data_IF_687147662329
#
_entry.id   IF_687147662329
#
_cell.length_a   1.000
_cell.length_b   1.000
_cell.length_c   1.000
_cell.angle_alpha   90.00
_cell.angle_beta   90.00
_cell.angle_gamma   90.00
#
_symmetry.space_group_name_H-M   'P 1'
#
loop_
_entity.id
_entity.type
_entity.pdbx_description
1 polymer ?
#
# COMPACT_ATOMS: atom_id res chain seq x y z
N UNK A 1 -24.68 -32.63 -46.16
CA UNK A 1 -25.76 -31.45 -45.48
C UNK A 1 -26.08 -31.56 -44.13
N UNK A 2 -25.46 -30.80 -43.87
CA UNK A 2 -25.40 -30.31 -42.30
C UNK A 2 -24.61 -31.17 -41.49
N UNK A 3 -23.35 -30.14 -40.86
CA UNK A 3 -23.34 -29.13 -40.31
C UNK A 3 -23.88 -29.14 -38.88
N UNK A 4 -22.23 -29.16 -38.08
CA UNK A 4 -22.80 -28.68 -36.54
C UNK A 4 -23.50 -29.77 -35.51
N UNK A 5 -22.75 -29.78 -34.38
CA UNK A 5 -22.44 -29.34 -33.11
C UNK A 5 -22.09 -30.06 -32.11
N UNK A 6 -20.80 -29.88 -31.88
CA UNK A 6 -20.13 -30.63 -30.68
C UNK A 6 -20.38 -29.71 -29.77
N UNK A 7 -20.75 -30.89 -28.15
CA UNK A 7 -20.90 -29.78 -27.23
C UNK A 7 -18.98 -30.39 -26.34
N UNK A 8 -18.89 -29.81 -26.56
CA UNK A 8 -17.30 -30.02 -25.69
C UNK A 8 -17.83 -28.88 -24.59
N UNK A 9 -18.80 -28.53 -23.65
CA UNK A 9 -18.81 -28.28 -22.71
C UNK A 9 -17.79 -28.56 -22.13
N UNK A 10 -16.37 -27.54 -22.39
CA UNK A 10 -15.32 -27.56 -21.43
C UNK A 10 -15.80 -26.82 -20.12
N UNK A 11 -16.26 -27.30 -19.23
CA UNK A 11 -16.53 -26.56 -17.92
C UNK A 11 -15.16 -26.33 -17.27
N UNK A 12 -15.10 -24.64 -17.98
CA UNK A 12 -13.65 -24.03 -17.61
C UNK A 12 -13.05 -24.38 -16.09
N UNK A 13 -11.69 -24.66 -16.19
CA UNK A 13 -10.82 -24.18 -15.94
C UNK A 13 -11.18 -22.51 -15.41
N UNK A 14 -12.16 -22.28 -14.59
CA UNK A 14 -12.69 -20.99 -14.38
C UNK A 14 -12.65 -21.42 -12.61
N UNK A 15 -12.19 -22.27 -11.88
CA UNK A 15 -12.28 -22.74 -10.58
C UNK A 15 -10.66 -22.19 -10.10
N UNK A 16 -9.39 -22.25 -10.84
CA UNK A 16 -8.28 -21.98 -10.68
C UNK A 16 -7.68 -20.35 -10.60
N UNK A 17 -8.52 -19.53 -10.64
CA UNK A 17 -8.04 -18.02 -10.75
C UNK A 17 -9.06 -17.37 -9.59
N UNK A 18 -9.62 -18.09 -8.95
CA UNK A 18 -10.09 -17.45 -7.23
C UNK A 18 -8.97 -16.94 -6.68
N UNK A 19 -7.64 -17.70 -6.17
CA UNK A 19 -6.36 -17.36 -5.40
C UNK A 19 -6.05 -16.20 -6.35
N UNK A 20 -6.75 -14.84 -5.96
CA UNK A 20 -6.12 -13.49 -6.71
C UNK A 20 -4.90 -13.22 -5.15
N UNK A 21 -3.84 -14.10 -5.40
CA UNK A 21 -3.08 -13.62 -5.19
C UNK A 21 -2.28 -12.92 -5.67
N UNK A 22 -2.37 -10.96 -5.11
CA UNK A 22 -1.85 -10.24 -5.69
C UNK A 22 -0.10 -10.17 -5.05
N UNK A 23 0.84 -10.22 -6.33
CA UNK A 23 2.05 -10.30 -6.37
C UNK A 23 2.28 -11.51 -6.22
N UNK A 24 3.62 -11.38 -5.88
CA UNK A 24 4.32 -13.52 -5.85
C UNK A 24 4.10 -14.07 -4.77
N UNK A 25 3.36 -14.74 -4.56
CA UNK A 25 3.00 -15.61 -3.30
C UNK A 25 3.85 -16.51 -2.66
N UNK A 26 3.94 -15.87 -1.51
CA UNK A 26 4.84 -16.35 -0.07
C UNK A 26 6.47 -16.14 -0.55
N UNK A 27 6.58 -14.99 -1.22
CA UNK A 27 8.19 -14.71 -1.82
C UNK A 27 8.64 -14.07 -0.71
N UNK A 28 8.49 -13.06 0.26
CA UNK A 28 8.43 -12.83 1.76
C UNK A 28 8.93 -13.95 2.51
N UNK A 29 8.05 -15.43 2.73
CA UNK A 29 8.40 -16.55 3.65
C UNK A 29 9.34 -17.16 3.32
N UNK A 30 9.54 -16.93 1.58
CA UNK A 30 10.90 -17.79 0.95
C UNK A 30 11.81 -17.19 1.10
N UNK A 31 12.04 -15.86 1.06
CA UNK A 31 13.53 -14.78 1.42
C UNK A 31 13.64 -14.78 3.17
N UNK A 32 12.75 -14.72 3.26
CA UNK A 32 12.97 -15.01 5.38
C UNK A 32 13.65 -16.37 6.08
N UNK A 33 12.86 -17.48 5.00
CA UNK A 33 12.92 -19.12 5.20
C UNK A 33 14.67 -19.56 5.77
N UNK A 34 15.67 -18.75 5.23
CA UNK A 34 17.01 -18.67 5.04
C UNK A 34 17.93 -20.15 3.45
N UNK A 35 16.95 -20.08 3.13
CA UNK A 35 16.86 -20.58 1.47
C UNK A 35 17.36 -20.01 1.06
N UNK A 36 17.71 -18.73 0.84
CA UNK A 36 18.20 -17.68 0.08
C UNK A 36 19.41 -16.39 0.75
N UNK A 37 20.66 -17.05 1.00
CA UNK A 37 21.51 -16.13 1.79
C UNK A 37 21.19 -14.99 1.62
N UNK A 38 21.47 -13.96 2.44
CA UNK A 38 21.45 -12.57 2.10
C UNK A 38 20.23 -11.57 1.25
N UNK A 39 19.45 -12.75 1.49
CA UNK A 39 18.02 -11.91 0.48
C UNK A 39 17.33 -11.05 1.35
N UNK A 40 17.50 -11.03 2.85
CA UNK A 40 16.94 -9.99 3.70
C UNK A 40 17.75 -9.77 4.60
N UNK A 41 17.46 -8.57 4.81
CA UNK A 41 18.49 -8.17 6.22
C UNK A 41 17.90 -7.28 6.56
N UNK A 42 17.28 -7.28 7.83
CA UNK A 42 16.96 -6.07 8.69
C UNK A 42 17.49 -4.58 8.94
N UNK A 43 17.11 -3.37 8.97
CA UNK A 43 17.62 -1.94 8.22
C UNK A 43 17.07 -1.31 9.71
N UNK A 44 17.95 -0.50 9.90
CA UNK A 44 17.72 0.62 10.50
C UNK A 44 18.00 2.17 9.61
N UNK A 45 16.61 2.42 8.81
CA UNK A 45 16.99 3.61 8.16
C UNK A 45 17.65 4.80 8.63
N UNK A 46 17.08 5.18 10.10
CA UNK A 46 17.85 6.45 10.80
C UNK A 46 19.13 5.80 11.12
N UNK A 47 20.12 4.94 11.41
CA UNK A 47 21.19 4.64 11.85
C UNK A 47 22.25 4.73 10.29
N UNK A 48 21.36 4.12 8.89
CA UNK A 48 22.07 4.53 8.17
C UNK A 48 21.87 5.94 7.47
N UNK A 49 20.88 6.83 7.39
CA UNK A 49 20.71 8.05 6.99
C UNK A 49 22.18 8.73 7.63
N UNK A 50 22.00 8.41 8.96
CA UNK A 50 23.26 9.39 9.94
C UNK A 50 24.69 8.82 9.46
N UNK A 51 24.87 7.72 9.25
CA UNK A 51 26.22 6.93 8.92
C UNK A 51 26.82 7.55 7.40
N UNK A 52 25.83 7.82 6.47
CA UNK A 52 25.89 8.33 4.84
C UNK A 52 26.01 9.74 5.69
N UNK A 53 25.41 10.62 6.17
CA UNK A 53 25.45 12.08 6.46
C UNK A 53 27.03 12.77 7.10
N UNK A 54 27.32 11.59 8.27
CA UNK A 54 28.80 11.56 8.69
C UNK A 54 30.13 11.59 7.67
N UNK A 55 29.56 10.16 7.11
CA UNK A 55 30.76 9.90 5.98
C UNK A 55 30.48 10.82 4.69
N UNK A 56 29.67 11.90 4.04
CA UNK A 56 29.96 12.87 3.49
C UNK A 56 30.49 14.15 4.14
N UNK A 57 30.39 14.66 5.78
CA UNK A 57 31.26 15.43 5.80
C UNK A 57 32.56 15.18 5.99
N UNK A 58 33.38 13.97 6.02
CA UNK A 58 34.37 13.52 5.97
C UNK A 58 35.04 13.74 4.69
N UNK A 59 34.57 13.80 3.65
CA UNK A 59 34.69 13.32 2.34
C UNK A 59 34.62 14.83 1.34
N UNK A 60 33.97 15.96 1.93
CA UNK A 60 34.02 17.16 1.20
C UNK A 60 33.56 17.24 -0.09
N UNK A 61 32.75 16.18 -0.63
CA UNK A 61 32.15 16.24 -1.81
C UNK A 61 30.61 16.37 -1.69
N UNK A 62 30.09 16.83 -2.92
CA UNK A 62 28.67 17.20 -2.66
C UNK A 62 27.79 16.52 -2.43
N UNK A 63 26.77 16.67 -1.44
CA UNK A 63 25.58 16.59 -0.64
C UNK A 63 24.90 15.28 -1.36
N UNK A 64 24.83 14.14 -1.13
CA UNK A 64 23.68 13.09 -1.13
C UNK A 64 22.74 13.03 -0.62
N UNK A 65 21.86 13.46 -0.53
CA UNK A 65 20.69 13.40 0.51
C UNK A 65 20.19 11.85 0.19
N UNK A 66 20.35 11.29 1.45
CA UNK A 66 19.51 9.85 1.06
C UNK A 66 17.70 9.81 0.94
N UNK A 67 17.18 9.15 -0.33
CA UNK A 67 16.14 9.37 -0.46
C UNK A 67 15.47 8.28 -0.31
N UNK A 68 14.38 8.12 0.62
CA UNK A 68 13.12 7.33 0.56
C UNK A 68 12.06 7.29 -0.58
N UNK A 69 11.87 6.30 -0.81
CA UNK A 69 10.40 6.50 -1.87
C UNK A 69 9.34 5.28 -1.15
N UNK A 70 8.62 5.79 -1.28
CA UNK A 70 7.23 5.05 -0.56
C UNK A 70 5.83 4.72 -1.38
N UNK A 71 5.16 3.44 -1.38
CA UNK A 71 4.05 3.67 -2.03
C UNK A 71 3.09 3.77 -0.81
N UNK A 72 2.36 4.86 -1.31
CA UNK A 72 1.26 5.55 -0.38
C UNK A 72 -0.03 4.41 -0.36
N UNK A 73 -0.63 3.45 -1.58
CA UNK A 73 -1.29 3.22 -1.49
C UNK A 73 -1.39 1.63 -0.68
N UNK A 74 -0.13 0.76 -0.80
CA UNK A 74 0.11 0.26 0.46
C UNK A 74 -0.22 0.27 1.59
N UNK A 75 -0.03 1.63 2.33
CA UNK A 75 0.65 2.22 3.41
C UNK A 75 -1.00 2.64 3.82
N UNK A 76 -1.98 2.57 3.26
CA UNK A 76 -3.15 3.31 3.67
C UNK A 76 -4.05 2.87 5.13
N UNK A 77 -4.11 1.61 5.12
CA UNK A 77 -4.75 0.85 6.07
C UNK A 77 -3.15 1.24 7.71
N UNK A 78 -2.56 1.77 7.46
CA UNK A 78 -1.42 2.43 8.81
C UNK A 78 -1.38 4.17 8.86
N UNK A 79 -1.42 4.62 7.59
CA UNK A 79 -1.15 5.94 7.68
C UNK A 79 -2.67 6.67 8.28
N UNK A 80 -3.46 6.07 7.60
CA UNK A 80 -5.26 6.11 8.19
C UNK A 80 -6.00 4.79 8.89
N UNK A 81 -5.91 5.50 10.27
CA UNK A 81 -6.55 4.41 11.34
C UNK A 81 -8.06 3.94 10.65
N UNK A 82 -8.88 3.19 11.61
CA UNK A 82 -10.03 2.73 11.54
C UNK A 82 -11.40 4.02 10.97
N UNK A 83 -11.65 3.85 9.71
CA UNK A 83 -13.24 5.35 8.94
C UNK A 83 -13.88 4.87 9.73
N UNK A 84 -14.38 3.52 9.57
CA UNK A 84 -15.85 3.16 10.26
C UNK A 84 -16.31 4.02 11.75
N UNK A 85 -15.34 3.98 12.63
CA UNK A 85 -14.97 4.54 14.00
C UNK A 85 -15.19 6.20 14.06
N UNK A 86 -15.30 6.27 12.88
CA UNK A 86 -15.40 7.85 12.96
C UNK A 86 -14.25 8.85 12.42
N UNK A 87 -13.11 8.12 12.02
CA UNK A 87 -11.97 8.38 11.07
C UNK A 87 -11.04 9.61 11.43
N UNK A 88 -10.09 9.72 11.93
CA UNK A 88 -9.71 10.78 12.79
C UNK A 88 -8.69 11.63 11.50
N UNK A 89 -9.06 12.49 10.59
CA UNK A 89 -8.09 12.74 9.64
C UNK A 89 -7.39 13.53 10.59
N UNK A 90 -7.49 14.51 11.49
CA UNK A 90 -6.35 15.39 12.27
C UNK A 90 -5.25 14.47 12.89
N UNK A 91 -5.75 12.95 13.31
CA UNK A 91 -4.61 12.20 13.72
C UNK A 91 -3.58 11.59 12.24
N UNK A 92 -4.38 11.41 11.60
CA UNK A 92 -3.49 11.25 10.03
C UNK A 92 -2.09 12.43 9.91
N UNK A 93 -2.98 13.78 9.68
CA UNK A 93 -2.31 14.94 9.88
C UNK A 93 -1.27 14.98 10.27
N UNK A 94 -1.40 14.52 11.65
CA UNK A 94 -0.15 15.08 12.97
C UNK A 94 0.17 13.89 12.91
N UNK A 95 0.28 12.58 12.41
CA UNK A 95 1.12 11.52 12.29
C UNK A 95 1.80 11.58 11.24
N UNK A 96 1.66 12.23 10.23
CA UNK A 96 2.43 12.55 8.56
C UNK A 96 3.32 13.76 9.29
N UNK A 97 2.80 14.70 9.93
CA UNK A 97 4.20 15.54 10.41
C UNK A 97 5.28 15.10 11.18
N UNK A 98 4.87 14.21 12.60
CA UNK A 98 6.12 13.98 12.98
C UNK A 98 6.67 12.58 12.02
N UNK A 99 5.92 11.77 11.41
CA UNK A 99 6.90 11.45 9.99
C UNK A 99 7.93 11.90 9.48
N UNK A 100 7.29 13.41 8.97
CA UNK A 100 8.19 13.99 7.71
C UNK A 100 9.34 14.79 8.68
N UNK A 101 9.00 15.28 10.09
CA UNK A 101 9.91 15.58 10.67
C UNK A 101 10.73 14.67 10.91
N UNK A 102 10.64 13.63 11.62
CA UNK A 102 11.71 12.55 11.40
C UNK A 102 12.47 12.62 10.46
N UNK A 103 12.26 12.15 9.49
CA UNK A 103 12.81 11.60 8.04
C UNK A 103 13.88 13.19 7.83
N UNK A 104 13.04 14.50 8.10
CA UNK A 104 14.33 15.78 7.59
C UNK A 104 15.22 16.04 8.71
N UNK A 105 14.99 15.13 9.94
CA UNK A 105 16.17 15.36 11.03
C UNK A 105 17.10 14.69 11.13
N UNK A 106 17.04 13.81 10.16
CA UNK A 106 18.18 12.66 9.56
C UNK A 106 18.61 12.91 8.31
N UNK A 107 18.83 14.00 7.21
CA UNK A 107 18.74 14.67 6.20
C UNK A 107 18.26 13.63 5.20
N UNK A 108 17.30 12.69 5.29
CA UNK A 108 16.70 12.75 4.53
C UNK A 108 15.23 12.65 3.60
N UNK A 109 15.57 12.56 2.15
CA UNK A 109 14.12 13.18 1.48
C UNK A 109 13.17 12.10 1.38
N UNK A 110 11.62 12.18 1.71
CA UNK A 110 10.45 11.47 1.26
C UNK A 110 10.19 11.77 0.08
N UNK A 111 9.73 10.58 -0.55
CA UNK A 111 9.19 10.72 -1.94
C UNK A 111 7.81 9.57 -1.89
N UNK A 112 6.35 9.99 -1.91
CA UNK A 112 5.43 9.54 -2.15
C UNK A 112 4.76 9.24 -3.27
N UNK A 113 4.95 8.03 -3.36
CA UNK A 113 4.13 7.72 -4.86
C UNK A 113 2.77 7.00 -4.83
N UNK A 114 1.63 7.20 -5.69
CA UNK A 114 0.55 6.73 -5.87
C UNK A 114 -0.06 6.12 -7.46
N UNK A 115 -1.01 4.67 -6.98
CA UNK A 115 -0.78 4.52 -8.81
C UNK A 115 -1.58 5.40 -9.24
N UNK A 116 -1.33 5.19 -9.97
CA UNK A 116 -2.15 6.10 -11.87
C UNK A 116 -3.37 5.98 -12.20
N UNK A 117 -3.47 6.11 -13.38
CA UNK A 117 -4.86 5.30 -13.99
C UNK A 117 -4.80 4.06 -14.10
N UNK A 118 -6.52 3.42 -14.07
CA UNK A 118 -6.07 2.06 -14.11
C UNK A 118 -5.55 1.44 -15.35
N UNK A 119 -4.48 0.45 -15.80
CA UNK A 119 -4.57 0.03 -16.99
C UNK A 119 -5.53 -1.01 -17.20
N UNK A 120 -5.80 -1.27 -18.60
CA UNK A 120 -7.28 -2.23 -19.36
C UNK A 120 -6.99 -3.77 -19.21
N UNK A 121 -5.49 -3.63 -19.41
CA UNK A 121 -5.21 -5.11 -18.72
C UNK A 121 -5.55 -5.97 -17.14
N UNK A 122 -5.94 -4.66 -16.80
CA UNK A 122 -6.10 -5.06 -15.09
C UNK A 122 -6.97 -5.39 -14.91
N UNK A 123 -8.22 -4.36 -15.53
CA UNK A 123 -9.46 -4.31 -15.32
C UNK A 123 -10.30 -5.58 -14.97
N UNK A 124 -10.25 -6.92 -15.11
CA UNK A 124 -10.70 -7.95 -14.50
C UNK A 124 -10.25 -7.96 -13.27
N UNK A 125 -8.96 -7.71 -12.78
CA UNK A 125 -8.28 -7.62 -11.41
C UNK A 125 -9.22 -6.52 -10.53
N UNK A 126 -9.64 -5.58 -11.28
CA UNK A 126 -10.12 -4.29 -10.25
C UNK A 126 -11.49 -4.12 -10.03
N UNK A 127 -12.14 -4.89 -11.17
CA UNK A 127 -13.79 -5.63 -10.71
C UNK A 127 -13.80 -6.21 -9.94
N UNK A 128 -13.19 -7.58 -9.49
CA UNK A 128 -12.55 -8.73 -7.96
C UNK A 128 -12.84 -7.82 -7.04
N UNK A 129 -11.74 -7.22 -7.37
CA UNK A 129 -11.21 -6.36 -6.12
C UNK A 129 -12.25 -5.14 -5.20
N UNK A 130 -13.23 -4.76 -6.46
CA UNK A 130 -14.35 -3.65 -6.31
C UNK A 130 -15.69 -4.84 -5.35
N UNK A 131 -15.69 -5.72 -5.93
CA UNK A 131 -16.59 -6.72 -5.22
C UNK A 131 -16.21 -7.32 -3.82
N UNK A 132 -15.17 -7.38 -3.76
CA UNK A 132 -14.21 -8.05 -2.20
C UNK A 132 -14.59 -6.96 -1.30
N UNK A 133 -13.70 -5.77 -1.82
CA UNK A 133 -14.31 -4.66 -1.09
C UNK A 133 -15.58 -4.03 -0.60
N UNK A 134 -16.67 -4.06 -1.76
CA UNK A 134 -18.48 -4.35 -1.31
C UNK A 134 -18.99 -5.17 -0.37
N UNK A 135 -18.31 -6.68 -0.60
CA UNK A 135 -18.29 -7.71 0.73
C UNK A 135 -18.19 -7.25 2.16
N UNK A 136 -16.72 -6.49 1.64
CA UNK A 136 -16.42 -6.44 3.51
C UNK A 136 -16.87 -5.08 3.98
N UNK A 137 -16.93 -3.77 3.28
CA UNK A 137 -18.11 -3.25 3.32
C UNK A 137 -19.84 -3.69 4.42
N UNK A 138 -20.26 -4.49 3.37
CA UNK A 138 -21.42 -4.99 4.20
C UNK A 138 -21.02 -5.72 5.30
N UNK A 139 -19.98 -6.55 5.43
CA UNK A 139 -19.22 -6.97 6.98
C UNK A 139 -19.18 -5.94 7.91
N UNK A 140 -18.66 -4.93 7.38
CA UNK A 140 -18.31 -3.95 8.48
C UNK A 140 -19.53 -3.42 9.05
N UNK A 141 -20.91 -2.76 7.88
CA UNK A 141 -22.16 -2.00 8.67
C UNK A 141 -22.94 -2.91 9.48
N UNK A 142 -23.04 -4.34 8.65
CA UNK A 142 -23.51 -5.61 9.20
C UNK A 142 -22.75 -5.62 11.07
N UNK A 143 -21.65 -5.61 11.18
CA UNK A 143 -20.68 -5.80 12.58
C UNK A 143 -21.49 -4.53 13.50
N UNK A 144 -21.13 -3.23 12.81
CA UNK A 144 -21.52 -1.86 13.52
C UNK A 144 -23.33 -2.22 14.35
N UNK A 145 -24.04 -2.81 13.10
CA UNK A 145 -25.20 -2.47 13.48
C UNK A 145 -26.00 -3.43 14.63
N UNK A 146 -24.98 -4.67 14.10
CA UNK A 146 -25.82 -5.74 14.85
C UNK A 146 -24.76 -5.59 16.31
N UNK A 147 -23.44 -5.42 16.49
CA UNK A 147 -22.64 -5.71 17.64
C UNK A 147 -22.11 -3.86 18.16
N UNK A 148 -22.36 -2.88 17.36
CA UNK A 148 -22.07 -1.70 18.40
C UNK A 148 -20.63 -1.84 18.61
N UNK A 149 -19.94 -2.86 17.91
CA UNK A 149 -18.36 -2.77 18.57
C UNK A 149 -17.54 -2.42 17.16
N UNK A 150 -16.12 -1.96 17.38
CA UNK A 150 -15.39 -1.94 16.33
C UNK A 150 -14.92 -2.98 15.41
N UNK A 151 -15.17 -2.94 14.04
CA UNK A 151 -14.77 -3.62 13.09
C UNK A 151 -13.44 -4.42 13.13
N UNK A 152 -13.38 -5.81 12.32
CA UNK A 152 -11.97 -6.03 12.64
C UNK A 152 -11.23 -5.53 11.61
N UNK A 153 -9.50 -5.47 12.10
CA UNK A 153 -8.76 -4.94 10.89
C UNK A 153 -8.81 -5.17 9.81
N UNK A 154 -9.01 -6.70 9.54
CA UNK A 154 -9.14 -7.72 7.84
C UNK A 154 -10.14 -6.90 7.40
N UNK A 155 -11.01 -5.89 8.08
CA UNK A 155 -12.12 -5.69 6.80
C UNK A 155 -11.55 -4.12 6.44
N UNK A 156 -10.68 -3.52 7.15
CA UNK A 156 -10.44 -2.14 6.62
C UNK A 156 -10.27 -2.36 5.20
N UNK A 157 -10.87 -1.55 4.60
CA UNK A 157 -11.13 -0.41 3.14
C UNK A 157 -10.97 1.14 3.05
N UNK A 158 -10.28 1.64 2.43
CA UNK A 158 -9.93 2.91 2.07
C UNK A 158 -11.46 3.37 1.84
N UNK A 159 -11.83 4.95 2.59
CA UNK A 159 -12.59 5.42 2.17
C UNK A 159 -12.30 6.38 1.17
N UNK A 160 -12.82 6.58 -0.17
CA UNK A 160 -13.02 7.34 -1.38
C UNK A 160 -12.33 8.08 -1.53
N UNK A 161 -12.04 9.03 -0.66
CA UNK A 161 -11.66 10.22 -0.65
C UNK A 161 -10.24 10.39 0.13
N UNK A 162 -9.90 9.25 0.86
CA UNK A 162 -8.82 9.22 1.49
C UNK A 162 -7.25 9.18 0.83
N UNK A 163 -7.09 8.87 -0.74
CA UNK A 163 -6.15 8.53 -1.29
C UNK A 163 -5.65 10.41 -1.94
N UNK A 164 -7.32 10.94 -1.86
CA UNK A 164 -6.76 12.37 -2.33
C UNK A 164 -6.33 13.26 -1.26
N UNK A 165 -7.01 13.07 -0.70
CA UNK A 165 -7.31 13.74 1.50
C UNK A 165 -5.56 13.51 1.60
N UNK A 166 -5.19 12.35 1.60
CA UNK A 166 -3.90 11.92 1.68
C UNK A 166 -2.78 12.40 1.11
N UNK A 167 -2.50 12.77 -0.45
CA UNK A 167 -2.00 13.11 -1.55
C UNK A 167 -2.06 14.74 -0.78
N UNK A 168 -3.06 15.41 -0.51
CA UNK A 168 -3.10 17.00 -0.27
C UNK A 168 -2.33 17.21 1.10
N UNK A 169 -2.41 16.14 1.78
CA UNK A 169 -1.77 16.52 3.41
C UNK A 169 -0.60 16.44 2.96
N UNK A 170 0.06 15.66 2.42
CA UNK A 170 1.61 15.40 2.54
C UNK A 170 2.29 16.42 1.38
N UNK A 171 1.41 16.70 0.42
CA UNK A 171 2.04 17.84 -0.07
C UNK A 171 2.05 19.27 1.12
N UNK A 172 1.01 19.44 1.51
CA UNK A 172 0.99 20.47 2.45
C UNK A 172 2.67 20.43 3.65
N UNK A 173 2.49 18.99 4.07
CA UNK A 173 4.02 19.02 4.27
C UNK A 173 5.64 19.37 4.14
N UNK A 174 5.48 19.36 2.80
CA UNK A 174 6.68 19.77 1.78
C UNK A 174 7.00 18.29 1.34
N UNK A 175 5.95 17.32 1.11
CA UNK A 175 6.76 16.14 0.57
C UNK A 175 6.38 16.38 -0.83
N UNK A 176 7.24 15.12 -1.31
CA UNK A 176 6.87 15.28 -2.76
C UNK A 176 6.42 13.85 -3.52
N UNK A 177 4.98 14.13 -3.98
CA UNK A 177 3.97 13.44 -4.33
C UNK A 177 3.94 13.08 -5.79
N UNK A 178 4.24 12.06 -5.75
CA UNK A 178 4.23 11.15 -7.28
C UNK A 178 2.98 10.42 -7.90
N UNK A 179 2.61 10.91 -8.88
CA UNK A 179 1.35 10.29 -9.63
C UNK A 179 2.02 8.64 -10.55
N UNK A 180 2.14 7.69 -10.63
CA UNK A 180 2.43 7.45 -11.54
C UNK A 180 1.34 7.76 -12.67
N UNK A 181 1.69 7.36 -14.15
CA UNK A 181 0.85 7.37 -15.41
C UNK A 181 0.06 6.47 -14.91
#
# INVERSE_FOLDING_TARGET
>A
MGEDMNPHVVIGEQWCALKGNMGIQDLQLYLESGQAEGASTAVDLLRIARTVAQKQRRTGKNSHTLRLVVDGECCLDRLYGDWACGGQWNRMVQFLAVLVQTVQSVNMELAVFFNGCLEQQRMCEWIIAQQRNRQKINQVLKHITNKGTPPPKIWWTSPVCLRTCLRMALRHLGVSVVSLP
#
